data_IF_800424260581
#
_entry.id   IF_800424260581
#
_cell.length_a   1.000
_cell.length_b   1.000
_cell.length_c   1.000
_cell.angle_alpha   90.00
_cell.angle_beta   90.00
_cell.angle_gamma   90.00
#
_symmetry.space_group_name_H-M   'P 1'
#
loop_
_entity.id
_entity.type
_entity.pdbx_description
1 polymer ?
#
# COMPACT_ATOMS: atom_id res chain seq x y z
N UNK A 1 -24.58 -31.29 3.89
CA UNK A 1 -24.61 -31.57 5.16
C UNK A 1 -23.46 -29.75 5.55
N UNK A 2 -24.17 -28.99 6.44
CA UNK A 2 -23.22 -27.39 6.42
C UNK A 2 -23.18 -27.89 7.65
N UNK A 3 -22.20 -26.83 8.63
CA UNK A 3 -21.47 -26.89 9.66
C UNK A 3 -21.55 -25.16 10.05
N UNK A 4 -22.44 -25.45 10.57
CA UNK A 4 -22.38 -23.87 11.96
C UNK A 4 -21.10 -23.43 11.93
N UNK A 5 -20.66 -22.34 11.63
CA UNK A 5 -19.98 -20.77 12.23
C UNK A 5 -21.12 -20.23 11.88
N UNK A 6 -21.86 -19.68 12.60
CA UNK A 6 -22.36 -18.58 13.48
C UNK A 6 -21.31 -17.79 14.37
N UNK A 7 -21.07 -16.81 14.03
CA UNK A 7 -20.57 -15.41 14.74
C UNK A 7 -21.57 -14.57 14.31
N UNK A 8 -22.04 -13.97 14.76
CA UNK A 8 -23.14 -12.81 15.13
C UNK A 8 -22.12 -12.02 15.26
N UNK A 9 -21.04 -11.79 14.95
CA UNK A 9 -20.59 -9.97 15.23
C UNK A 9 -20.28 -9.82 14.19
N UNK A 10 -21.09 -8.47 14.05
CA UNK A 10 -20.77 -7.38 14.63
C UNK A 10 -21.70 -6.08 13.37
N UNK A 11 -22.63 -5.61 14.84
CA UNK A 11 -23.24 -4.27 14.09
C UNK A 11 -22.30 -3.22 13.50
N UNK A 12 -22.10 -2.71 12.18
CA UNK A 12 -21.87 -1.88 11.61
C UNK A 12 -21.40 -0.57 12.21
N UNK A 13 -20.17 -0.79 12.92
CA UNK A 13 -19.71 0.30 13.65
C UNK A 13 -19.02 1.40 12.95
N UNK A 14 -19.05 2.61 12.98
CA UNK A 14 -18.55 3.38 12.24
C UNK A 14 -16.65 3.00 12.13
N UNK A 15 -16.75 2.48 11.00
CA UNK A 15 -15.06 2.41 10.90
C UNK A 15 -14.23 2.10 11.50
N UNK A 16 -14.24 1.36 12.20
CA UNK A 16 -12.83 1.29 13.34
C UNK A 16 -11.43 1.58 12.81
N UNK A 17 -10.57 2.92 12.61
CA UNK A 17 -9.25 2.61 12.92
C UNK A 17 -8.35 1.55 13.32
N UNK A 18 -7.46 1.07 12.38
CA UNK A 18 -6.48 -0.04 12.83
C UNK A 18 -5.62 0.53 14.39
N UNK A 19 -5.49 -0.56 15.35
CA UNK A 19 -5.16 0.06 16.39
C UNK A 19 -3.39 0.47 16.21
N UNK A 20 -3.12 0.50 15.36
CA UNK A 20 -1.58 0.56 15.08
C UNK A 20 -2.04 2.33 14.53
N UNK A 21 -2.76 2.87 14.11
CA UNK A 21 -3.14 4.48 13.84
C UNK A 21 -3.58 5.41 14.98
N UNK A 22 -4.61 5.01 15.90
CA UNK A 22 -5.15 4.73 17.29
C UNK A 22 -3.79 5.54 18.12
N UNK A 23 -2.94 4.14 18.03
CA UNK A 23 -1.73 4.46 18.94
C UNK A 23 -0.51 5.45 18.48
N UNK A 24 -0.54 5.51 17.18
CA UNK A 24 0.07 6.77 16.57
C UNK A 24 -0.33 8.12 17.10
N UNK A 25 -1.73 8.24 16.90
CA UNK A 25 -2.02 9.54 16.89
C UNK A 25 -2.55 9.84 18.59
N UNK A 26 -2.45 9.10 19.49
CA UNK A 26 -2.38 8.91 20.88
C UNK A 26 -0.85 9.88 21.21
N UNK A 27 0.13 9.48 20.54
CA UNK A 27 1.77 9.81 20.53
C UNK A 27 1.71 11.18 20.26
N UNK A 28 1.20 11.59 19.08
CA UNK A 28 0.95 13.05 18.69
C UNK A 28 0.34 13.64 19.26
N UNK A 29 -1.04 13.30 19.82
CA UNK A 29 -1.51 14.35 21.02
C UNK A 29 -0.71 14.54 21.83
N UNK A 30 0.19 13.44 22.55
CA UNK A 30 0.69 13.81 23.74
C UNK A 30 2.04 14.66 23.33
N UNK A 31 2.53 14.67 22.20
CA UNK A 31 3.40 15.59 21.82
C UNK A 31 3.38 16.63 21.66
N UNK A 32 2.48 16.70 20.39
CA UNK A 32 1.85 18.65 20.14
C UNK A 32 1.28 19.17 21.46
N UNK A 33 1.00 18.53 22.59
CA UNK A 33 0.10 19.04 23.10
C UNK A 33 -1.53 19.86 22.74
N UNK A 34 -2.14 18.56 21.71
CA UNK A 34 -3.27 19.07 21.31
C UNK A 34 -4.36 17.99 21.89
N UNK A 35 -5.25 18.56 22.46
CA UNK A 35 -6.24 18.16 23.17
C UNK A 35 -6.86 16.85 22.27
N UNK A 36 -6.85 15.41 23.06
CA UNK A 36 -7.20 14.05 22.18
C UNK A 36 -8.88 14.22 22.39
N UNK A 37 -9.32 14.85 21.42
CA UNK A 37 -11.11 14.45 21.57
C UNK A 37 -11.59 13.32 20.91
N UNK A 38 -11.39 13.26 19.36
CA UNK A 38 -11.43 12.36 18.48
C UNK A 38 -10.55 11.85 17.96
N UNK A 39 -10.13 10.88 17.18
CA UNK A 39 -9.41 10.03 16.50
C UNK A 39 -9.30 10.98 14.97
N UNK A 40 -10.45 10.84 14.24
CA UNK A 40 -10.77 11.99 13.28
C UNK A 40 -10.68 13.11 13.51
N UNK A 41 -10.61 13.98 14.45
CA UNK A 41 -10.48 15.23 14.40
C UNK A 41 -9.54 15.77 14.21
N UNK A 42 -8.34 14.62 15.55
CA UNK A 42 -7.09 15.08 15.84
C UNK A 42 -6.48 14.52 13.82
N UNK A 43 -6.49 13.78 13.39
CA UNK A 43 -6.15 13.56 11.99
C UNK A 43 -6.54 14.53 11.17
N UNK A 44 -7.64 14.83 11.01
CA UNK A 44 -8.11 16.27 9.86
C UNK A 44 -7.14 17.48 10.35
N UNK A 45 -6.92 17.71 11.56
CA UNK A 45 -6.56 18.88 12.45
C UNK A 45 -4.51 18.79 11.97
N UNK A 46 -4.35 17.41 11.68
CA UNK A 46 -2.84 17.38 11.22
C UNK A 46 -2.53 17.54 9.90
N UNK A 47 -3.67 17.31 9.25
CA UNK A 47 -3.96 17.59 7.43
C UNK A 47 -3.39 15.80 7.12
N UNK A 48 -3.32 14.54 8.03
CA UNK A 48 -2.57 13.36 8.13
C UNK A 48 -3.07 12.57 6.98
N UNK A 49 -2.31 12.54 5.60
CA UNK A 49 -3.07 11.31 4.69
C UNK A 49 -3.53 10.08 5.80
N UNK A 50 -4.53 9.25 5.25
CA UNK A 50 -4.63 7.64 5.83
C UNK A 50 -3.47 6.98 5.59
N UNK A 51 -3.07 6.31 6.89
CA UNK A 51 -1.61 5.34 6.42
C UNK A 51 -2.02 4.38 5.02
N UNK A 52 -2.97 4.46 4.31
CA UNK A 52 -2.89 3.32 3.20
C UNK A 52 -2.65 4.02 2.25
N UNK A 53 -2.95 5.21 2.24
CA UNK A 53 -2.52 6.15 1.02
C UNK A 53 -0.84 6.50 1.30
N UNK A 54 -0.16 6.89 2.12
CA UNK A 54 0.61 7.39 2.67
C UNK A 54 2.20 5.89 2.20
N UNK A 55 1.51 4.43 2.89
CA UNK A 55 2.21 3.32 2.48
C UNK A 55 2.28 3.08 0.67
N UNK A 56 1.08 3.78 0.33
CA UNK A 56 1.11 2.73 -1.00
C UNK A 56 1.91 4.26 -2.25
N UNK A 57 1.79 5.49 -1.60
CA UNK A 57 3.62 6.09 -1.84
C UNK A 57 4.79 5.78 -1.83
N UNK A 58 4.82 5.50 -0.74
CA UNK A 58 6.09 5.19 -0.06
C UNK A 58 6.48 3.71 -0.69
N UNK A 59 5.74 2.66 -1.08
CA UNK A 59 5.74 1.76 -1.88
C UNK A 59 5.94 2.10 -3.53
N UNK A 60 5.65 3.05 -4.30
CA UNK A 60 5.89 3.57 -5.26
C UNK A 60 6.96 4.10 -5.46
N UNK A 61 7.76 5.07 -4.56
CA UNK A 61 8.97 5.53 -4.33
C UNK A 61 10.35 4.44 -4.58
N UNK A 62 9.45 3.57 -3.58
CA UNK A 62 11.10 2.63 -3.46
C UNK A 62 10.86 1.45 -4.36
N UNK A 63 9.95 1.22 -4.75
CA UNK A 63 9.78 0.24 -6.17
C UNK A 63 10.55 1.19 -7.45
N UNK A 64 10.09 2.76 -7.83
CA UNK A 64 11.01 3.21 -8.57
C UNK A 64 12.14 3.10 -8.52
N UNK A 65 12.68 3.84 -7.20
CA UNK A 65 13.67 3.94 -6.77
C UNK A 65 15.23 2.56 -6.75
N UNK A 66 14.25 1.21 -6.53
CA UNK A 66 15.00 -0.02 -6.89
C UNK A 66 14.99 -0.55 -8.61
N UNK A 67 13.99 -0.12 -9.25
CA UNK A 67 13.87 -0.49 -10.92
C UNK A 67 15.06 0.30 -11.00
N UNK A 68 15.33 1.81 -11.00
CA UNK A 68 16.57 3.05 -11.45
C UNK A 68 17.76 2.49 -11.10
N UNK A 69 18.16 1.86 -10.08
CA UNK A 69 19.22 1.54 -9.49
C UNK A 69 19.48 3.11 -8.69
N UNK A 70 18.68 3.61 -8.22
CA UNK A 70 18.46 4.55 -6.70
C UNK A 70 19.03 3.79 -5.69
N UNK A 71 18.58 2.61 -5.83
CA UNK A 71 18.78 1.03 -4.38
C UNK A 71 19.77 0.37 -5.02
N UNK A 72 21.22 -0.13 -4.84
CA UNK A 72 21.80 -0.78 -5.63
C UNK A 72 21.48 -2.32 -4.95
N UNK A 73 20.45 -3.11 -4.83
CA UNK A 73 20.26 -4.01 -4.35
C UNK A 73 19.79 -5.39 -5.33
N UNK A 74 20.76 -5.88 -6.11
CA UNK A 74 20.18 -6.99 -6.75
C UNK A 74 19.37 -8.12 -6.13
N UNK A 75 19.93 -8.70 -4.48
CA UNK A 75 18.75 -9.04 -4.60
C UNK A 75 17.21 -8.76 -4.08
N UNK A 76 17.01 -8.08 -3.81
CA UNK A 76 15.78 -7.20 -3.84
C UNK A 76 15.23 -7.04 -5.31
N UNK A 77 16.00 -6.72 -6.04
CA UNK A 77 15.21 -6.91 -7.51
C UNK A 77 15.11 -8.39 -8.25
N UNK A 78 15.79 -8.93 -7.54
CA UNK A 78 15.42 -10.48 -8.29
C UNK A 78 14.23 -11.55 -7.07
N UNK A 79 13.55 -10.78 -6.31
CA UNK A 79 12.53 -10.95 -5.70
C UNK A 79 11.39 -10.33 -6.43
N UNK A 80 11.59 -9.36 -7.48
CA UNK A 80 10.65 -9.00 -8.38
C UNK A 80 10.29 -9.87 -9.31
N UNK A 81 9.23 -9.88 -9.48
CA UNK A 81 8.92 -10.70 -10.66
C UNK A 81 8.22 -10.13 -11.72
N UNK A 82 8.46 -9.85 -12.55
CA UNK A 82 7.85 -9.13 -14.13
C UNK A 82 7.00 -9.82 -15.06
N UNK A 83 6.01 -9.34 -15.59
CA UNK A 83 5.02 -10.49 -16.43
C UNK A 83 5.59 -9.41 -17.85
N UNK A 84 6.10 -10.41 -18.78
CA UNK A 84 6.72 -9.75 -19.88
C UNK A 84 5.63 -10.11 -20.73
N UNK A 85 4.90 -9.51 -21.51
CA UNK A 85 3.31 -10.31 -21.97
C UNK A 85 4.44 -10.57 -23.85
N UNK A 86 3.84 -11.90 -24.31
CA UNK A 86 4.48 -12.11 -25.40
C UNK A 86 4.18 -11.49 -26.88
N UNK A 87 2.85 -10.99 -26.74
CA UNK A 87 1.88 -10.79 -27.43
C UNK A 87 0.92 -9.02 -26.82
N UNK A 88 0.80 -8.16 -27.83
CA UNK A 88 0.19 -7.15 -27.38
C UNK A 88 -1.15 -7.28 -26.67
N UNK A 89 -1.60 -8.12 -25.50
CA UNK A 89 -2.63 -8.17 -24.34
C UNK A 89 -2.94 -6.66 -23.80
N UNK A 90 -4.38 -6.79 -23.36
CA UNK A 90 -5.06 -5.95 -22.91
C UNK A 90 -4.53 -5.70 -21.53
N UNK A 91 -4.06 -6.79 -20.96
CA UNK A 91 -3.48 -7.06 -19.44
C UNK A 91 -2.55 -6.14 -18.83
N UNK A 92 -2.64 -5.09 -18.57
CA UNK A 92 -1.63 -3.78 -18.21
C UNK A 92 -0.71 -4.05 -17.14
N UNK A 93 -0.57 -5.22 -16.35
CA UNK A 93 -0.02 -5.89 -15.22
C UNK A 93 1.46 -5.80 -15.50
N UNK A 94 2.13 -4.91 -15.45
CA UNK A 94 3.86 -5.03 -15.30
C UNK A 94 4.46 -6.04 -14.63
N UNK A 95 3.67 -6.52 -13.47
CA UNK A 95 4.09 -7.25 -12.27
C UNK A 95 3.26 -8.61 -11.95
N UNK A 96 4.28 -9.70 -11.71
CA UNK A 96 3.33 -10.96 -11.65
C UNK A 96 3.55 -11.46 -10.26
N UNK A 97 2.27 -11.36 -9.93
CA UNK A 97 2.01 -11.55 -8.38
C UNK A 97 1.58 -13.16 -7.58
N UNK A 98 2.46 -14.02 -7.51
CA UNK A 98 2.26 -15.01 -7.33
C UNK A 98 1.31 -15.60 -5.85
N UNK A 99 0.10 -16.72 -6.28
CA UNK A 99 -0.65 -17.23 -5.18
C UNK A 99 -0.10 -17.08 -3.43
N UNK A 100 -0.62 -16.78 -2.69
CA UNK A 100 -0.41 -16.28 -1.58
C UNK A 100 -1.67 -16.87 -0.83
N UNK A 101 -0.75 -18.29 -0.04
CA UNK A 101 -1.79 -18.93 1.17
C UNK A 101 -2.52 -18.32 2.60
N UNK A 102 -1.32 -17.37 2.58
CA UNK A 102 -1.40 -16.85 4.38
C UNK A 102 -1.16 -14.91 3.94
N UNK A 103 -2.03 -14.47 4.71
CA UNK A 103 -2.17 -13.22 5.12
C UNK A 103 -0.73 -12.56 5.01
N UNK A 104 0.50 -13.47 5.54
CA UNK A 104 1.67 -12.58 5.98
C UNK A 104 2.29 -12.44 4.76
N UNK A 105 1.95 -13.54 3.80
CA UNK A 105 2.53 -13.92 2.41
C UNK A 105 2.14 -12.05 1.96
N UNK A 106 0.72 -12.16 1.72
CA UNK A 106 0.13 -11.24 0.91
C UNK A 106 0.59 -9.90 1.22
N UNK A 107 0.81 -9.75 2.50
CA UNK A 107 0.64 -8.21 3.42
C UNK A 107 2.63 -8.27 3.32
N UNK A 108 3.23 -8.63 2.57
CA UNK A 108 4.43 -8.74 2.68
C UNK A 108 5.70 -7.20 1.75
N UNK A 109 6.17 -6.60 1.67
CA UNK A 109 6.41 -6.04 1.46
C UNK A 109 6.63 -6.05 -0.47
N UNK A 110 7.43 -6.79 -0.33
CA UNK A 110 7.91 -7.13 -1.97
C UNK A 110 6.57 -7.15 -2.56
N UNK A 111 5.59 -8.04 -2.37
CA UNK A 111 4.25 -8.76 -2.78
C UNK A 111 3.16 -7.49 -3.03
N UNK A 112 2.78 -6.43 -1.93
CA UNK A 112 2.12 -5.24 -1.53
C UNK A 112 2.75 -4.54 -2.84
N UNK A 113 4.51 -4.08 -2.88
CA UNK A 113 4.72 -2.98 -3.87
C UNK A 113 4.51 -3.85 -5.03
N UNK A 114 4.54 -4.63 -5.60
CA UNK A 114 3.75 -5.01 -6.83
C UNK A 114 2.38 -5.06 -6.90
N UNK A 115 1.72 -4.85 -6.19
CA UNK A 115 0.53 -5.04 -6.30
C UNK A 115 -0.06 -3.52 -6.42
N UNK A 116 0.13 -2.81 -5.51
CA UNK A 116 0.37 -1.69 -5.30
C UNK A 116 0.17 -0.96 -6.99
N UNK A 117 1.51 -1.34 -7.70
CA UNK A 117 2.36 -0.62 -8.81
C UNK A 117 1.24 -1.17 -10.21
N UNK A 118 0.83 -2.63 -10.08
CA UNK A 118 -0.53 -2.98 -10.72
C UNK A 118 -1.76 -2.43 -10.72
N UNK A 119 -1.97 -1.76 -9.57
CA UNK A 119 -3.47 -1.50 -9.51
C UNK A 119 -3.66 -0.19 -9.71
N UNK A 120 -2.33 0.70 -9.58
CA UNK A 120 -1.98 2.30 -10.16
C UNK A 120 -2.29 2.22 -11.97
N UNK A 121 -2.30 0.76 -11.92
CA UNK A 121 -1.96 0.86 -13.96
C UNK A 121 -0.45 1.88 -14.05
N UNK A 122 0.53 1.79 -13.30
CA UNK A 122 1.74 2.90 -13.60
C UNK A 122 2.61 2.07 -14.55
N UNK A 123 3.40 2.49 -15.54
CA UNK A 123 4.18 2.22 -16.16
C UNK A 123 5.58 2.50 -15.36
N UNK A 124 6.03 1.62 -14.68
CA UNK A 124 7.23 2.22 -13.90
C UNK A 124 8.61 1.91 -14.44
N UNK A 125 8.49 1.33 -15.72
CA UNK A 125 9.64 0.90 -16.62
C UNK A 125 10.06 1.94 -17.07
N UNK A 126 9.05 2.42 -17.81
CA UNK A 126 9.74 3.71 -18.65
C UNK A 126 9.02 5.42 -18.03
N UNK A 127 10.48 5.73 -17.34
CA UNK A 127 10.79 6.93 -16.43
C UNK A 127 10.14 8.15 -16.86
N UNK A 128 9.79 8.45 -18.30
CA UNK A 128 9.23 9.76 -18.60
C UNK A 128 8.05 9.48 -18.60
N UNK A 129 7.06 8.57 -18.64
CA UNK A 129 5.41 8.68 -18.30
C UNK A 129 5.35 8.61 -16.61
N UNK A 130 5.90 7.78 -15.89
CA UNK A 130 5.59 7.75 -14.39
C UNK A 130 5.96 9.16 -14.07
N UNK A 131 6.48 10.64 -14.17
CA UNK A 131 7.03 11.34 -14.00
C UNK A 131 5.61 12.27 -14.23
N UNK A 132 5.06 12.25 -15.37
CA UNK A 132 4.37 12.99 -15.66
C UNK A 132 2.50 12.30 -15.33
N UNK A 133 2.51 11.44 -14.78
CA UNK A 133 1.32 11.23 -14.36
C UNK A 133 1.07 11.82 -12.64
N UNK A 134 2.44 11.60 -11.97
CA UNK A 134 2.30 12.03 -10.58
C UNK A 134 2.61 13.69 -10.20
N UNK A 135 2.43 14.48 -11.47
CA UNK A 135 2.61 15.82 -11.06
C UNK A 135 0.94 16.19 -11.13
N UNK A 136 0.02 15.39 -11.88
CA UNK A 136 -1.53 15.54 -11.98
C UNK A 136 -2.02 14.87 -10.52
N UNK A 137 -1.65 14.90 -10.17
CA UNK A 137 -2.07 13.96 -8.62
C UNK A 137 -2.51 14.86 -7.31
#
# INVERSE_FOLDING_TARGET
MPLLFGVHHSKLTPIQLPPSKLKFLRLVSLRLHIPYDHPHTLQSSLSLPDLSIRLQYFDFIFLFKLLHSFIDSPYLLSLISFTVPLHHTRNPSSFNIPYCQTCYLFLSPIFRLMRTANTMNIDVIDSAVTLARFQNN
#
